data_IF_768055368150
#
_entry.id   IF_768055368150
#
_cell.length_a   1.000
_cell.length_b   1.000
_cell.length_c   1.000
_cell.angle_alpha   90.00
_cell.angle_beta   90.00
_cell.angle_gamma   90.00
#
_symmetry.space_group_name_H-M   'P 1'
#
loop_
_entity.id
_entity.type
_entity.pdbx_description
1 polymer ?
#
# COMPACT_ATOMS: atom_id res chain seq x y z
N UNK A 1 57.64 21.07 -43.87
CA UNK A 1 56.88 20.43 -44.18
C UNK A 1 56.28 19.53 -43.11
N UNK A 2 56.83 19.02 -42.25
CA UNK A 2 57.10 17.96 -41.06
C UNK A 2 56.07 18.43 -39.99
N UNK A 3 56.59 20.07 -39.79
CA UNK A 3 55.50 21.07 -38.48
C UNK A 3 54.00 21.21 -39.09
N UNK A 4 53.91 21.59 -40.41
CA UNK A 4 52.60 21.49 -40.71
C UNK A 4 51.72 20.71 -40.86
N UNK A 5 52.65 19.42 -40.81
CA UNK A 5 51.62 17.80 -40.58
C UNK A 5 51.16 17.64 -39.55
N UNK A 6 52.22 17.73 -38.33
CA UNK A 6 52.04 17.44 -36.92
C UNK A 6 51.12 18.68 -36.14
N UNK A 7 51.01 19.94 -37.15
CA UNK A 7 50.36 20.89 -36.20
C UNK A 7 48.79 20.46 -37.16
N UNK A 8 48.60 19.93 -38.15
CA UNK A 8 47.23 19.91 -38.48
C UNK A 8 46.64 18.22 -38.19
N UNK A 9 47.59 17.50 -37.72
CA UNK A 9 47.59 16.42 -37.14
C UNK A 9 46.71 16.69 -35.45
N UNK A 10 47.22 17.45 -34.99
CA UNK A 10 47.16 17.84 -33.90
C UNK A 10 45.57 18.91 -33.63
N UNK A 11 45.36 19.86 -34.35
CA UNK A 11 44.27 20.02 -34.52
C UNK A 11 42.86 19.54 -34.97
N UNK A 12 43.30 18.19 -36.23
CA UNK A 12 42.17 17.05 -36.38
C UNK A 12 41.68 16.19 -35.00
N UNK A 13 43.01 15.81 -34.37
CA UNK A 13 42.33 15.22 -33.15
C UNK A 13 41.46 15.86 -31.84
N UNK A 14 42.28 17.18 -31.61
CA UNK A 14 41.21 17.93 -31.29
C UNK A 14 39.96 18.07 -31.14
N UNK A 15 39.34 17.85 -32.60
CA UNK A 15 38.47 18.34 -33.10
C UNK A 15 37.28 17.07 -32.89
N UNK A 16 37.79 15.76 -33.23
CA UNK A 16 37.18 14.63 -33.20
C UNK A 16 37.18 14.28 -31.42
N UNK A 17 38.45 14.94 -30.70
CA UNK A 17 37.91 14.93 -29.30
C UNK A 17 36.59 15.68 -28.57
N UNK A 18 36.41 16.71 -29.25
CA UNK A 18 35.19 17.81 -28.95
C UNK A 18 34.21 17.58 -29.55
N UNK A 19 33.69 16.57 -30.76
CA UNK A 19 32.70 15.73 -31.54
C UNK A 19 32.52 14.88 -30.68
N UNK A 20 33.69 14.27 -29.71
CA UNK A 20 33.25 12.96 -28.89
C UNK A 20 32.56 13.39 -27.64
N UNK A 21 33.18 14.33 -26.72
CA UNK A 21 32.55 15.28 -25.78
C UNK A 21 31.13 16.09 -26.44
N UNK A 22 30.70 16.15 -27.55
CA UNK A 22 29.48 17.03 -27.75
C UNK A 22 28.43 16.18 -27.95
N UNK A 23 28.96 15.08 -28.70
CA UNK A 23 28.16 13.39 -28.47
C UNK A 23 27.42 13.07 -27.22
N UNK A 24 28.42 13.15 -26.32
CA UNK A 24 28.31 12.23 -25.15
C UNK A 24 27.66 13.54 -24.02
N UNK A 25 27.71 14.74 -24.17
CA UNK A 25 26.97 15.83 -23.94
C UNK A 25 25.12 15.61 -24.25
N UNK A 26 25.19 15.54 -25.73
CA UNK A 26 23.62 15.60 -25.99
C UNK A 26 22.84 14.04 -25.24
N UNK A 27 23.82 12.95 -25.08
CA UNK A 27 22.96 11.77 -24.62
C UNK A 27 23.03 12.13 -23.61
N UNK A 28 23.72 12.83 -22.46
CA UNK A 28 23.34 12.87 -21.20
C UNK A 28 22.37 14.17 -21.10
N UNK A 29 22.05 15.16 -21.89
CA UNK A 29 21.07 16.03 -22.31
C UNK A 29 19.38 15.24 -22.44
N UNK A 30 19.63 14.50 -23.41
CA UNK A 30 18.52 13.77 -23.53
C UNK A 30 18.30 12.61 -22.34
N UNK A 31 19.07 12.37 -21.54
CA UNK A 31 18.55 11.17 -20.29
C UNK A 31 18.06 12.25 -19.27
N UNK A 32 18.52 13.42 -19.48
CA UNK A 32 17.97 14.07 -17.53
C UNK A 32 16.80 14.98 -18.34
N UNK A 33 16.77 15.65 -19.73
CA UNK A 33 15.37 15.76 -20.43
C UNK A 33 14.15 14.40 -20.13
N UNK A 34 14.20 13.53 -20.63
CA UNK A 34 13.41 12.64 -20.18
C UNK A 34 13.09 12.49 -18.54
N UNK A 35 14.18 12.43 -17.68
CA UNK A 35 14.45 12.33 -16.18
C UNK A 35 13.28 12.93 -15.80
N UNK A 36 13.44 14.72 -16.09
CA UNK A 36 12.93 15.57 -15.92
C UNK A 36 11.43 15.30 -15.91
N UNK A 37 10.90 15.15 -17.52
CA UNK A 37 9.62 14.69 -17.75
C UNK A 37 8.67 14.22 -16.50
N UNK A 38 9.41 12.64 -16.84
CA UNK A 38 8.70 11.78 -15.95
C UNK A 38 8.44 12.27 -14.23
N UNK A 39 9.55 12.94 -13.81
CA UNK A 39 9.10 13.97 -12.08
C UNK A 39 8.30 15.13 -12.62
N UNK A 40 7.99 15.65 -13.46
CA UNK A 40 6.60 16.58 -13.82
C UNK A 40 5.31 15.75 -14.11
N UNK A 41 5.64 14.57 -14.61
CA UNK A 41 4.45 13.85 -14.83
C UNK A 41 4.09 13.20 -13.46
N UNK A 42 4.38 12.99 -13.08
CA UNK A 42 4.29 12.24 -11.42
C UNK A 42 3.80 12.72 -10.71
N UNK A 43 3.93 14.46 -10.95
CA UNK A 43 3.39 15.28 -9.35
C UNK A 43 3.25 15.08 -8.62
N UNK A 44 4.60 14.55 -7.80
CA UNK A 44 4.56 13.84 -6.83
C UNK A 44 4.78 15.38 -5.67
N UNK A 45 4.31 15.18 -4.75
CA UNK A 45 3.84 16.37 -3.40
C UNK A 45 5.27 16.09 -2.74
N UNK A 46 5.71 17.20 -1.83
CA UNK A 46 6.19 17.09 -0.49
C UNK A 46 5.88 16.31 0.47
N UNK A 47 6.05 15.81 1.36
CA UNK A 47 5.31 15.44 2.58
C UNK A 47 4.52 13.84 1.99
N UNK A 48 4.49 13.32 0.77
CA UNK A 48 3.61 12.55 0.13
C UNK A 48 3.91 11.20 0.68
N UNK A 49 5.26 10.94 0.86
CA UNK A 49 5.32 9.28 1.56
C UNK A 49 5.38 9.33 2.82
N UNK A 50 5.44 10.51 3.59
CA UNK A 50 4.89 10.09 5.06
C UNK A 50 3.27 10.10 5.28
N UNK A 51 2.76 11.07 4.29
CA UNK A 51 1.66 11.00 4.33
C UNK A 51 0.45 9.70 4.09
N UNK A 52 1.17 9.08 2.67
CA UNK A 52 0.86 7.54 2.19
C UNK A 52 1.22 6.75 3.04
N UNK A 53 2.59 6.81 3.85
CA UNK A 53 2.46 5.69 5.05
C UNK A 53 1.86 5.83 6.47
N UNK A 54 1.66 6.84 6.29
CA UNK A 54 0.56 6.97 7.68
C UNK A 54 -0.97 6.65 7.74
N UNK A 55 -1.55 7.06 6.21
CA UNK A 55 -2.74 6.34 5.45
C UNK A 55 -2.80 4.50 5.54
N UNK A 56 -1.68 4.17 5.11
CA UNK A 56 -1.71 3.05 4.84
C UNK A 56 -1.33 2.16 6.21
N UNK A 57 -1.21 2.80 7.40
CA UNK A 57 -0.95 2.13 8.75
C UNK A 57 -2.61 2.12 9.44
N UNK A 58 -3.50 3.35 9.10
CA UNK A 58 -4.49 3.33 9.46
C UNK A 58 -5.47 2.54 8.88
N UNK A 59 -5.50 2.35 7.42
CA UNK A 59 -6.17 1.33 6.49
C UNK A 59 -5.46 0.14 7.07
N UNK A 60 -4.36 -0.78 7.03
CA UNK A 60 -3.73 -1.75 7.53
C UNK A 60 -4.49 -1.83 8.75
N UNK A 61 -4.70 -1.09 10.07
CA UNK A 61 -5.40 -1.46 11.27
C UNK A 61 -6.58 -1.51 10.97
N UNK A 62 -7.40 -0.82 9.67
CA UNK A 62 -8.87 -0.67 9.94
C UNK A 62 -9.56 -2.19 9.03
N UNK A 63 -8.53 -2.57 8.26
CA UNK A 63 -8.71 -4.00 7.67
C UNK A 63 -8.23 -5.12 8.31
N UNK A 64 -7.60 -5.04 9.56
CA UNK A 64 -6.68 -5.78 10.73
C UNK A 64 -8.20 -5.75 11.51
N UNK A 65 -8.92 -4.98 12.25
CA UNK A 65 -9.93 -5.02 12.95
C UNK A 65 -11.32 -5.33 12.25
N UNK A 66 -11.58 -5.22 10.57
CA UNK A 66 -12.39 -5.26 10.17
C UNK A 66 -13.04 -6.54 9.98
N UNK A 67 -11.50 -7.72 9.47
CA UNK A 67 -11.65 -8.72 9.08
C UNK A 67 -11.44 -9.52 10.98
N UNK A 68 -11.43 -8.96 12.30
CA UNK A 68 -11.24 -9.33 13.34
C UNK A 68 -12.55 -9.54 13.25
N UNK A 69 -13.40 -8.45 13.16
CA UNK A 69 -14.68 -8.43 13.94
C UNK A 69 -15.77 -10.07 12.90
N UNK A 70 -15.39 -9.58 11.55
CA UNK A 70 -16.25 -10.87 10.90
C UNK A 70 -15.85 -11.92 10.95
N UNK A 71 -14.67 -12.65 11.62
CA UNK A 71 -14.30 -13.47 12.01
C UNK A 71 -15.29 -13.99 13.29
N UNK A 72 -15.59 -13.11 14.16
CA UNK A 72 -16.12 -13.25 15.37
C UNK A 72 -17.57 -13.38 15.07
N UNK A 73 -18.06 -12.80 14.21
CA UNK A 73 -19.93 -12.94 13.98
C UNK A 73 -19.69 -14.27 13.03
N UNK A 74 -18.78 -15.06 12.51
CA UNK A 74 -18.48 -15.80 11.85
C UNK A 74 -18.69 -17.20 12.57
N UNK A 75 -17.76 -17.13 13.61
CA UNK A 75 -17.86 -18.05 15.15
C UNK A 75 -18.79 -17.94 15.67
N UNK A 76 -19.22 -16.87 16.15
CA UNK A 76 -20.61 -16.72 16.94
C UNK A 76 -21.60 -17.55 16.76
N UNK A 77 -22.30 -16.64 15.42
CA UNK A 77 -23.44 -16.94 14.64
C UNK A 77 -23.82 -17.51 13.44
N UNK A 78 -22.42 -16.85 12.40
CA UNK A 78 -22.94 -17.85 10.65
C UNK A 78 -22.14 -18.97 10.76
N UNK A 79 -23.71 -20.12 9.67
CA UNK A 79 -23.10 -21.52 9.42
C UNK A 79 -23.43 -22.20 10.70
N UNK A 80 -23.51 -23.56 10.18
CA UNK A 80 -23.90 -24.63 11.03
C UNK A 80 -23.36 -25.08 11.70
N UNK A 81 -21.71 -25.07 11.92
CA UNK A 81 -20.93 -24.76 13.05
C UNK A 81 -20.60 -23.92 14.16
N UNK A 82 -21.44 -22.95 13.59
CA UNK A 82 -21.70 -21.47 15.19
C UNK A 82 -21.44 -22.34 16.28
N UNK A 83 -21.04 -20.78 17.02
CA UNK A 83 -21.43 -21.48 18.81
C UNK A 83 -22.91 -20.98 19.15
N UNK A 84 -24.06 -20.57 18.16
CA UNK A 84 -25.06 -20.61 18.18
C UNK A 84 -25.55 -22.14 17.98
N UNK A 85 -25.32 -22.33 16.88
CA UNK A 85 -25.49 -23.53 16.31
C UNK A 85 -25.73 -24.53 17.13
N UNK A 86 -24.45 -24.94 17.80
CA UNK A 86 -23.74 -25.61 18.64
C UNK A 86 -24.39 -25.55 20.07
N UNK A 87 -25.12 -24.45 20.44
CA UNK A 87 -25.82 -24.32 21.90
C UNK A 87 -27.07 -24.84 21.66
N UNK A 88 -28.06 -24.14 20.46
CA UNK A 88 -28.98 -24.93 19.71
C UNK A 88 -28.95 -26.52 20.15
N UNK A 89 -28.28 -26.78 19.38
CA UNK A 89 -28.03 -28.66 19.55
C UNK A 89 -27.74 -28.80 20.88
N UNK A 90 -27.00 -28.66 21.34
CA UNK A 90 -27.01 -28.88 22.92
C UNK A 90 -28.14 -28.65 23.87
N UNK A 91 -28.50 -27.39 23.53
CA UNK A 91 -30.34 -27.12 24.41
C UNK A 91 -31.36 -28.36 24.43
N UNK A 92 -31.34 -28.43 22.63
CA UNK A 92 -32.19 -29.75 22.51
C UNK A 92 -31.84 -31.09 22.83
N UNK A 93 -30.36 -31.48 23.22
CA UNK A 93 -30.04 -32.57 23.93
C UNK A 93 -30.19 -32.53 25.63
N UNK A 94 -30.46 -31.36 26.02
CA UNK A 94 -30.60 -31.18 27.44
C UNK A 94 -31.85 -31.00 27.89
N UNK A 95 -32.98 -30.45 26.66
CA UNK A 95 -34.65 -30.55 27.23
C UNK A 95 -34.96 -32.41 27.04
N UNK A 96 -34.23 -32.70 26.16
CA UNK A 96 -34.43 -34.44 26.40
C UNK A 96 -34.30 -34.91 27.68
N UNK A 97 -32.77 -34.52 27.89
CA UNK A 97 -33.04 -34.94 29.70
C UNK A 97 -33.61 -34.99 30.73
N UNK A 98 -33.71 -33.49 30.62
CA UNK A 98 -35.00 -32.86 31.23
C UNK A 98 -36.58 -33.67 31.20
N UNK A 99 -36.70 -34.27 30.44
CA UNK A 99 -37.82 -35.41 30.27
C UNK A 99 -37.72 -36.76 30.95
N UNK A 100 -36.83 -37.02 32.01
CA UNK A 100 -36.76 -38.23 32.58
C UNK A 100 -35.98 -37.76 33.64
N UNK A 101 -35.15 -36.33 33.88
CA UNK A 101 -34.68 -36.48 35.36
C UNK A 101 -34.65 -34.86 34.94
N UNK A 102 -35.30 -33.94 36.10
CA UNK A 102 -36.28 -32.88 36.29
C UNK A 102 -34.76 -31.60 36.42
N UNK A 103 -33.89 -31.89 37.35
CA UNK A 103 -33.05 -31.48 37.63
C UNK A 103 -32.40 -30.43 36.23
N UNK A 104 -32.70 -30.96 35.12
CA UNK A 104 -31.79 -30.21 33.67
C UNK A 104 -32.60 -29.36 33.31
N UNK A 105 -33.52 -28.75 34.02
CA UNK A 105 -34.34 -28.17 33.53
C UNK A 105 -33.84 -26.34 33.77
N UNK A 106 -33.39 -26.22 34.85
CA UNK A 106 -32.64 -25.29 34.85
C UNK A 106 -31.26 -24.98 33.86
N UNK A 107 -30.42 -26.15 33.65
CA UNK A 107 -29.51 -26.27 32.28
C UNK A 107 -29.57 -25.94 31.00
N UNK A 108 -31.35 -26.11 30.90
CA UNK A 108 -31.41 -25.90 29.17
C UNK A 108 -32.06 -24.77 29.51
N UNK A 109 -32.52 -24.06 30.59
CA UNK A 109 -32.65 -22.03 31.11
C UNK A 109 -31.64 -21.59 30.59
N UNK A 110 -30.25 -22.15 31.04
CA UNK A 110 -29.30 -21.67 31.48
C UNK A 110 -28.64 -21.44 30.08
N UNK A 111 -28.63 -22.45 29.04
CA UNK A 111 -28.15 -22.69 27.36
C UNK A 111 -28.97 -21.75 26.82
N UNK A 112 -30.17 -21.15 27.02
CA UNK A 112 -31.29 -20.48 26.63
C UNK A 112 -30.69 -18.88 26.16
N UNK A 113 -30.17 -18.69 28.32
CA UNK A 113 -29.75 -17.36 28.19
C UNK A 113 -28.25 -17.03 27.92
N UNK A 114 -27.64 -18.43 27.38
CA UNK A 114 -26.21 -18.03 26.63
C UNK A 114 -26.71 -17.76 25.27
N UNK A 115 -27.45 -18.73 24.62
CA UNK A 115 -27.62 -18.36 23.16
C UNK A 115 -28.05 -16.90 23.28
N UNK A 116 -29.02 -16.26 23.40
CA UNK A 116 -29.65 -15.41 23.28
C UNK A 116 -27.76 -13.96 23.61
N UNK A 117 -27.23 -13.97 24.50
CA UNK A 117 -26.03 -13.45 24.78
C UNK A 117 -24.61 -13.57 23.70
N UNK A 118 -24.91 -14.98 23.18
CA UNK A 118 -24.09 -15.03 21.86
C UNK A 118 -24.56 -14.29 21.07
N UNK A 119 -25.92 -14.30 20.17
CA UNK A 119 -26.37 -14.09 19.76
C UNK A 119 -26.29 -12.06 19.41
N UNK A 120 -26.95 -11.90 20.57
CA UNK A 120 -26.45 -10.36 20.81
C UNK A 120 -25.18 -9.56 20.66
N UNK A 121 -23.70 -10.81 21.15
CA UNK A 121 -22.82 -10.48 21.12
C UNK A 121 -22.23 -10.58 19.38
N UNK A 122 -22.84 -11.45 18.68
CA UNK A 122 -22.75 -11.42 17.15
C UNK A 122 -23.21 -10.48 16.24
N UNK A 123 -24.44 -10.05 16.67
CA UNK A 123 -24.85 -8.63 16.18
C UNK A 123 -24.05 -7.47 16.29
N UNK A 124 -23.96 -7.29 17.71
CA UNK A 124 -22.49 -5.98 18.35
C UNK A 124 -21.51 -6.07 17.02
N UNK A 125 -20.84 -7.31 16.85
CA UNK A 125 -19.44 -7.44 16.50
C UNK A 125 -19.56 -6.96 14.94
N UNK A 126 -20.53 -7.46 14.42
CA UNK A 126 -21.02 -6.98 12.79
C UNK A 126 -21.65 -5.54 12.43
N UNK A 127 -22.61 -5.36 13.09
CA UNK A 127 -23.21 -3.79 13.11
C UNK A 127 -21.45 -3.13 13.01
N UNK A 128 -20.22 -3.14 14.30
CA UNK A 128 -19.51 -2.64 14.33
C UNK A 128 -18.48 -2.78 13.37
N UNK A 129 -18.66 -4.13 12.40
CA UNK A 129 -17.59 -4.30 10.69
C UNK A 129 -18.16 -3.72 10.10
N UNK A 130 -19.52 -3.24 9.86
CA UNK A 130 -20.72 -2.34 8.74
C UNK A 130 -20.27 -0.66 8.90
N UNK A 131 -20.22 -0.31 10.34
CA UNK A 131 -19.58 1.12 10.29
C UNK A 131 -18.22 1.30 9.86
N UNK A 132 -17.34 0.04 9.84
CA UNK A 132 -15.72 0.42 9.36
C UNK A 132 -16.01 0.56 7.64
N UNK A 133 -16.65 -0.35 7.02
CA UNK A 133 -16.48 -0.86 5.72
C UNK A 133 -17.19 0.74 4.98
N UNK A 134 -18.05 1.88 5.69
CA UNK A 134 -18.78 2.45 5.01
C UNK A 134 -17.65 4.08 4.85
N UNK A 135 -16.18 3.85 4.64
CA UNK A 135 -15.48 4.88 4.37
C UNK A 135 -14.82 4.58 2.80
N UNK A 136 -15.39 5.11 1.48
CA UNK A 136 -14.83 4.57 0.33
C UNK A 136 -13.65 5.56 -0.05
N UNK A 137 -13.96 6.74 0.44
CA UNK A 137 -13.27 7.67 0.04
C UNK A 137 -11.36 7.85 0.11
N UNK A 138 -11.06 7.55 1.30
CA UNK A 138 -10.40 7.42 1.40
C UNK A 138 -9.08 6.11 0.98
N UNK A 139 -9.43 5.13 0.07
CA UNK A 139 -9.11 4.20 -0.60
C UNK A 139 -8.72 4.37 -1.98
N UNK A 140 -9.29 5.39 -2.38
CA UNK A 140 -9.37 5.38 -3.40
C UNK A 140 -8.06 6.74 -3.98
N UNK A 141 -7.98 7.97 -3.40
CA UNK A 141 -6.72 9.08 -2.97
C UNK A 141 -5.58 7.49 -2.78
N UNK A 142 -5.45 6.72 -1.76
CA UNK A 142 -3.91 5.86 -1.54
C UNK A 142 -4.02 4.66 -2.75
N UNK A 143 -4.70 4.40 -3.99
CA UNK A 143 -4.41 3.62 -5.23
C UNK A 143 -3.97 4.30 -5.90
N UNK A 144 -4.22 5.39 -6.36
CA UNK A 144 -3.55 6.29 -7.32
C UNK A 144 -2.32 6.95 -6.81
N UNK A 145 -2.22 6.97 -5.94
CA UNK A 145 -0.68 7.57 -4.86
C UNK A 145 0.19 6.60 -5.39
N UNK A 146 -0.19 4.72 -4.90
CA UNK A 146 0.68 3.97 -4.85
C UNK A 146 0.74 3.86 -6.46
N UNK A 147 0.12 3.66 -7.53
CA UNK A 147 0.60 4.05 -8.73
C UNK A 147 1.50 4.95 -9.41
N UNK A 148 1.25 6.34 -8.89
CA UNK A 148 2.52 7.04 -9.08
C UNK A 148 3.75 6.49 -8.26
N UNK A 149 3.72 6.18 -7.72
CA UNK A 149 4.96 5.57 -6.99
C UNK A 149 5.61 4.13 -7.82
N UNK A 150 4.71 3.59 -8.35
CA UNK A 150 5.10 1.85 -9.18
C UNK A 150 5.63 2.39 -10.11
N UNK A 151 5.54 3.75 -10.69
CA UNK A 151 6.09 3.68 -12.39
C UNK A 151 7.47 4.57 -11.75
N UNK A 152 7.78 4.53 -10.55
CA UNK A 152 9.01 5.46 -10.03
C UNK A 152 10.19 4.52 -9.24
N UNK A 153 10.54 2.82 -9.38
CA UNK A 153 10.84 2.79 -8.39
C UNK A 153 12.63 2.69 -8.90
N UNK A 154 12.87 3.12 -10.13
CA UNK A 154 14.43 3.75 -10.61
C UNK A 154 14.95 4.57 -10.04
N UNK A 155 14.18 5.60 -8.91
CA UNK A 155 14.65 6.82 -8.94
C UNK A 155 15.48 6.88 -7.43
N UNK A 156 14.96 5.56 -6.33
CA UNK A 156 15.69 6.26 -5.32
C UNK A 156 17.42 6.45 -6.12
N UNK A 157 17.75 5.14 -6.64
CA UNK A 157 19.11 4.94 -6.93
C UNK A 157 19.34 5.96 -8.35
N UNK A 158 18.25 6.84 -8.52
CA UNK A 158 18.78 7.69 -9.74
C UNK A 158 19.02 9.11 -9.16
N UNK A 159 18.33 9.62 -8.13
CA UNK A 159 18.23 10.95 -7.29
C UNK A 159 19.32 10.95 -7.05
N UNK A 160 20.32 9.97 -6.10
CA UNK A 160 21.49 10.14 -5.55
C UNK A 160 22.92 10.09 -6.76
N UNK A 161 22.56 9.54 -8.00
CA UNK A 161 22.92 10.09 -9.03
C UNK A 161 23.12 11.39 -9.71
N UNK A 162 22.32 11.97 -9.75
CA UNK A 162 21.51 13.11 -9.85
C UNK A 162 21.70 14.77 -9.02
N UNK A 163 21.62 14.50 -7.47
CA UNK A 163 22.74 15.31 -6.62
C UNK A 163 23.81 15.25 -6.71
N UNK A 164 24.30 13.93 -7.62
CA UNK A 164 25.78 14.67 -7.86
C UNK A 164 26.28 14.64 -9.08
N UNK A 165 25.65 15.07 -9.65
CA UNK A 165 25.29 15.69 -11.13
C UNK A 165 25.31 17.21 -11.40
N UNK A 166 24.14 17.92 -10.23
CA UNK A 166 23.90 18.90 -10.27
C UNK A 166 25.36 19.95 -9.41
N UNK A 167 26.15 19.14 -9.08
CA UNK A 167 27.01 19.40 -7.95
C UNK A 167 28.32 19.40 -8.66
N UNK A 168 28.57 18.71 -9.78
CA UNK A 168 29.46 18.52 -11.18
C UNK A 168 29.09 19.31 -12.61
N UNK A 169 28.00 19.83 -12.29
CA UNK A 169 27.35 20.19 -14.05
C UNK A 169 28.03 21.75 -13.96
N UNK A 170 29.17 22.42 -14.51
CA UNK A 170 29.69 23.80 -14.89
C UNK A 170 28.06 24.50 -15.96
N UNK A 171 28.03 25.60 -15.11
CA UNK A 171 27.11 26.72 -15.88
C UNK A 171 25.95 26.60 -17.02
N UNK A 172 25.62 25.38 -16.89
CA UNK A 172 24.84 25.23 -18.31
C UNK A 172 23.25 25.54 -17.91
N UNK A 173 22.63 25.57 -16.88
CA UNK A 173 21.14 25.59 -16.40
C UNK A 173 20.94 26.85 -16.34
N UNK A 174 21.99 28.38 -16.82
CA UNK A 174 21.16 29.74 -16.14
C UNK A 174 21.26 30.19 -17.31
N UNK A 175 20.35 29.55 -18.15
CA UNK A 175 19.89 30.04 -19.80
C UNK A 175 18.60 29.26 -20.57
N UNK A 176 18.15 28.96 -19.14
CA UNK A 176 16.59 28.94 -20.11
C UNK A 176 16.05 29.33 -18.53
#
# INVERSE_FOLDING_TARGET
MQDAFSAWKGVRTRIEELEHDEKDRLRLLDLWTYQKREIEDAKLQPGEDERLESEKLVLANAEKIYNAAMNAFDLLYEGDASTAASLRSARKQVEELARYEPKFREASAALESALISVEDVGATVRDFAGGIHASPEHLGESTLARKRRKSFPRWRTRMKSCAACERNCPRLLRTI
#
